data_IF_006832812888
#
_entry.id   IF_006832812888
#
_cell.length_a   1.000
_cell.length_b   1.000
_cell.length_c   1.000
_cell.angle_alpha   90.00
_cell.angle_beta   90.00
_cell.angle_gamma   90.00
#
_symmetry.space_group_name_H-M   'P 1'
#
loop_
_entity.id
_entity.type
_entity.pdbx_description
1 polymer ?
#
# COMPACT_ATOMS: atom_id res chain seq x y z
N UNK A 1 1.60 10.60 -12.09
CA UNK A 1 0.51 9.25 -12.91
C UNK A 1 -0.18 7.93 -12.33
N UNK A 2 0.95 7.33 -11.92
CA UNK A 2 -0.21 6.17 -11.51
C UNK A 2 -1.10 6.73 -10.35
N UNK A 3 -1.29 7.29 -9.88
CA UNK A 3 -2.32 7.74 -8.40
C UNK A 3 -3.28 7.92 -9.33
N UNK A 4 -3.60 8.57 -10.64
CA UNK A 4 -5.24 9.15 -11.33
C UNK A 4 -4.91 8.59 -12.31
N UNK A 5 -4.35 6.94 -12.86
CA UNK A 5 -5.04 5.95 -13.56
C UNK A 5 -6.02 5.59 -13.56
N UNK A 6 -7.12 5.55 -12.54
CA UNK A 6 -7.84 5.08 -12.21
C UNK A 6 -9.13 5.86 -13.28
N UNK A 7 -8.46 7.43 -13.30
CA UNK A 7 -9.72 8.50 -13.98
C UNK A 7 -9.89 7.83 -15.80
N UNK A 8 -8.75 7.40 -16.11
CA UNK A 8 -9.19 6.48 -17.45
C UNK A 8 -9.41 4.94 -17.35
N UNK A 9 -10.01 4.79 -16.54
CA UNK A 9 -9.92 3.09 -15.96
C UNK A 9 -9.32 2.23 -16.20
N UNK A 10 -7.82 2.96 -16.17
CA UNK A 10 -6.94 1.61 -16.00
C UNK A 10 -6.69 1.27 -14.27
N UNK A 11 -7.30 0.40 -13.98
CA UNK A 11 -7.39 0.12 -12.15
C UNK A 11 -6.42 -0.51 -12.05
N UNK A 12 -5.85 -1.14 -12.76
CA UNK A 12 -4.62 -2.88 -12.61
C UNK A 12 -3.74 -2.43 -13.55
N UNK A 13 -2.56 -1.60 -13.11
CA UNK A 13 -1.60 -1.65 -13.18
C UNK A 13 -0.13 -1.49 -12.61
N UNK A 14 0.96 -2.08 -14.01
CA UNK A 14 2.32 -2.00 -12.88
C UNK A 14 3.23 -1.10 -13.22
N UNK A 15 4.55 -0.94 -12.20
CA UNK A 15 5.39 -0.17 -12.74
C UNK A 15 6.72 -1.32 -12.76
N UNK A 16 7.82 -0.30 -12.68
CA UNK A 16 8.65 -1.54 -12.79
C UNK A 16 9.79 -1.31 -11.93
N UNK A 17 9.78 -1.47 -10.55
CA UNK A 17 10.36 -1.24 -9.65
C UNK A 17 12.23 -1.63 -9.28
N UNK A 18 12.60 -0.52 -8.97
CA UNK A 18 14.15 -0.58 -9.22
C UNK A 18 14.52 -0.03 -10.43
N UNK A 19 13.57 0.23 -11.51
CA UNK A 19 14.72 0.69 -13.01
C UNK A 19 14.57 -0.40 -13.95
N UNK A 20 14.77 0.31 -14.87
CA UNK A 20 15.42 -0.71 -16.01
C UNK A 20 16.72 -0.74 -16.67
N UNK A 21 17.13 0.53 -16.87
CA UNK A 21 18.45 0.76 -17.26
C UNK A 21 18.95 2.80 -16.90
N UNK A 22 20.09 2.53 -17.18
CA UNK A 22 20.27 4.04 -17.06
C UNK A 22 20.49 4.96 -15.76
N UNK A 23 20.90 4.00 -15.21
CA UNK A 23 20.59 4.90 -13.64
C UNK A 23 21.77 3.99 -12.56
N UNK A 24 22.12 4.30 -11.86
CA UNK A 24 22.71 3.82 -10.67
C UNK A 24 22.04 3.05 -9.78
N UNK A 25 22.43 2.61 -8.62
CA UNK A 25 22.14 1.40 -7.93
C UNK A 25 21.77 2.69 -6.09
N UNK A 26 20.71 3.06 -6.16
CA UNK A 26 20.07 3.46 -4.78
C UNK A 26 19.49 2.70 -3.78
N UNK A 27 19.78 2.37 -3.01
CA UNK A 27 19.28 1.70 -1.51
C UNK A 27 17.76 2.38 -1.22
N UNK A 28 18.08 3.66 -0.62
CA UNK A 28 17.31 4.30 0.00
C UNK A 28 15.67 4.55 -1.22
N UNK A 29 16.45 4.95 -2.31
CA UNK A 29 15.20 5.10 -3.71
C UNK A 29 14.40 3.32 -3.77
N UNK A 30 15.25 2.48 -3.84
CA UNK A 30 14.98 1.04 -3.98
C UNK A 30 14.18 0.56 -3.20
N UNK A 31 14.38 1.12 -1.20
CA UNK A 31 13.23 0.56 -0.53
C UNK A 31 11.97 1.65 -0.78
N UNK A 32 12.46 2.16 -1.12
CA UNK A 32 10.90 3.59 -1.19
C UNK A 32 10.08 3.14 -1.83
N UNK A 33 10.50 2.83 -3.06
CA UNK A 33 9.85 1.98 -4.60
C UNK A 33 9.34 0.64 -3.93
N UNK A 34 10.02 0.13 -3.18
CA UNK A 34 9.11 -0.93 -2.82
C UNK A 34 8.24 -0.66 -1.99
N UNK A 35 8.52 0.29 -0.81
CA UNK A 35 7.63 0.60 -0.10
C UNK A 35 5.63 1.47 -0.87
N UNK A 36 5.97 1.94 -1.79
CA UNK A 36 5.28 2.36 -2.87
C UNK A 36 4.50 0.99 -3.90
N UNK A 37 5.32 0.17 -4.07
CA UNK A 37 5.32 -1.56 -5.01
C UNK A 37 3.96 -2.19 -4.08
N UNK A 38 4.01 -2.42 -2.47
CA UNK A 38 3.02 -2.95 -1.95
C UNK A 38 1.92 -2.48 -1.57
N UNK A 39 1.73 -1.35 -2.18
CA UNK A 39 0.10 -0.70 -2.01
C UNK A 39 0.39 -0.05 -3.76
N UNK A 40 0.56 -0.95 -4.46
CA UNK A 40 -0.04 -0.50 -5.89
C UNK A 40 -0.45 -1.68 -6.45
N UNK A 41 -1.57 -1.78 -7.61
CA UNK A 41 -2.10 -3.04 -7.88
C UNK A 41 -1.11 -4.10 -8.61
N UNK A 42 -0.75 -4.70 -9.08
CA UNK A 42 0.58 -5.32 -9.41
C UNK A 42 2.20 -4.60 -9.05
N UNK A 43 2.81 -5.62 -8.13
CA UNK A 43 3.85 -5.11 -8.02
C UNK A 43 5.06 -6.20 -8.84
N UNK A 44 6.13 -5.63 -9.09
CA UNK A 44 7.42 -6.39 -9.60
C UNK A 44 8.63 -5.78 -9.29
N UNK A 45 9.81 -6.49 -8.90
CA UNK A 45 11.02 -5.79 -9.19
C UNK A 45 11.66 -6.29 -10.69
N UNK A 46 11.78 -5.31 -11.27
CA UNK A 46 12.26 -5.35 -12.36
C UNK A 46 13.99 -4.64 -12.81
N UNK A 47 14.35 -5.60 -14.21
CA UNK A 47 15.73 -5.46 -14.37
C UNK A 47 15.94 -5.82 -15.40
N UNK A 48 17.07 -5.12 -16.29
CA UNK A 48 17.69 -5.37 -17.86
C UNK A 48 17.86 -7.11 -17.35
N UNK A 49 18.48 -7.86 -18.49
CA UNK A 49 18.63 -9.25 -18.97
C UNK A 49 20.32 -9.27 -17.97
N UNK A 50 21.05 -8.45 -17.67
CA UNK A 50 22.41 -8.19 -17.07
C UNK A 50 22.09 -8.82 -15.58
N UNK A 51 22.84 -9.92 -15.23
CA UNK A 51 23.07 -10.87 -13.49
C UNK A 51 23.51 -9.44 -12.95
N UNK A 52 24.10 -8.25 -13.34
CA UNK A 52 24.48 -7.26 -12.41
C UNK A 52 23.25 -6.59 -12.14
N UNK A 53 22.53 -6.39 -13.05
CA UNK A 53 21.14 -5.41 -12.64
C UNK A 53 20.24 -6.09 -11.58
N UNK A 54 20.44 -7.02 -11.12
CA UNK A 54 19.28 -7.72 -10.14
C UNK A 54 18.68 -6.70 -9.30
N UNK A 55 17.71 -6.90 -9.09
CA UNK A 55 16.57 -5.72 -8.15
C UNK A 55 16.23 -6.68 -6.40
N UNK A 56 16.77 -8.12 -6.48
CA UNK A 56 16.34 -8.70 -5.41
C UNK A 56 16.65 -8.24 -3.86
N UNK A 57 15.98 -8.71 -3.02
CA UNK A 57 16.30 -7.71 -1.46
C UNK A 57 18.02 -8.10 -1.25
N UNK A 58 18.74 -9.39 -1.31
CA UNK A 58 19.38 -9.74 -1.08
C UNK A 58 21.40 -9.09 -2.14
N UNK A 59 20.71 -8.60 -2.76
CA UNK A 59 21.71 -7.47 -4.09
C UNK A 59 22.01 -6.05 -3.06
N UNK A 60 21.20 -6.15 -1.95
CA UNK A 60 21.59 -4.50 -1.98
C UNK A 60 22.22 -4.89 -0.08
N UNK A 61 22.50 -3.34 -0.01
CA UNK A 61 22.89 -3.66 1.66
C UNK A 61 21.67 -4.12 2.96
N UNK A 62 22.46 -4.34 3.35
CA UNK A 62 21.57 -5.49 4.68
C UNK A 62 20.63 -4.53 4.83
N UNK A 63 20.55 -3.31 5.56
CA UNK A 63 19.58 -2.48 5.91
C UNK A 63 18.74 -2.21 4.64
N UNK A 64 18.51 -2.32 3.61
CA UNK A 64 17.55 -2.15 2.66
C UNK A 64 16.99 -3.59 2.52
N UNK A 65 18.09 -5.11 2.24
CA UNK A 65 17.58 -6.00 2.42
C UNK A 65 16.36 -6.61 2.93
N UNK A 66 16.70 -6.49 4.40
CA UNK A 66 15.68 -6.27 5.99
C UNK A 66 14.70 -5.72 5.66
N UNK A 67 14.22 -4.50 5.46
CA UNK A 67 13.08 -3.60 5.01
C UNK A 67 12.59 -4.11 3.80
N UNK A 68 13.20 -4.47 2.31
CA UNK A 68 12.30 -5.11 1.40
C UNK A 68 12.10 -6.51 1.95
N UNK A 69 12.06 -7.26 2.74
CA UNK A 69 11.86 -8.46 2.82
C UNK A 69 10.55 -8.48 3.83
N UNK A 70 10.76 -7.85 4.34
CA UNK A 70 9.57 -7.39 5.76
C UNK A 70 8.31 -6.66 4.63
N UNK A 71 8.63 -5.57 3.69
CA UNK A 71 7.48 -5.15 3.10
C UNK A 71 6.89 -5.99 1.97
N UNK A 72 7.85 -6.96 1.34
CA UNK A 72 7.28 -8.05 0.71
C UNK A 72 6.45 -8.78 0.96
N UNK A 73 6.84 -9.54 2.63
CA UNK A 73 5.83 -10.67 3.20
C UNK A 73 4.62 -10.00 3.68
N UNK A 74 4.82 -7.84 3.78
CA UNK A 74 3.75 -7.54 4.18
C UNK A 74 2.53 -7.50 2.79
N UNK A 75 3.25 -7.69 1.72
CA UNK A 75 2.41 -7.65 0.20
C UNK A 75 1.75 -8.86 0.60
N UNK A 76 2.49 -10.11 1.01
CA UNK A 76 1.69 -11.46 0.84
C UNK A 76 0.85 -11.48 2.20
N UNK A 77 0.98 -11.08 2.94
CA UNK A 77 -0.35 -11.23 4.19
C UNK A 77 -1.49 -10.15 3.65
N UNK A 78 -1.45 -9.16 2.75
CA UNK A 78 -2.66 -8.88 2.09
C UNK A 78 -3.46 -9.34 1.25
N UNK A 79 -2.76 -10.47 0.93
CA UNK A 79 -3.58 -11.08 -0.14
C UNK A 79 -5.10 -11.33 -0.10
N UNK A 80 -5.54 -11.70 0.69
CA UNK A 80 -7.11 -11.61 1.12
C UNK A 80 -7.93 -10.21 0.45
N UNK A 81 -7.23 -9.10 1.26
CA UNK A 81 -7.55 -7.80 1.32
C UNK A 81 -7.67 -7.57 -0.38
N UNK A 82 -6.29 -7.59 -0.97
CA UNK A 82 -6.25 -7.46 -1.80
C UNK A 82 -7.11 -8.07 -3.22
N UNK A 83 -7.50 -9.35 -3.10
CA UNK A 83 -8.32 -10.81 -3.74
C UNK A 83 -9.80 -9.89 -3.38
N UNK A 84 -10.50 -9.64 -2.51
CA UNK A 84 -11.34 -8.95 -2.60
C UNK A 84 -11.59 -7.73 -3.11
N UNK A 85 -10.34 -6.16 -3.24
CA UNK A 85 -10.47 -5.65 -3.76
C UNK A 85 -10.74 -5.64 -5.51
N UNK A 86 -10.22 -6.54 -5.86
CA UNK A 86 -9.91 -7.30 -7.37
C UNK A 86 -11.61 -7.65 -7.26
N UNK A 87 -11.93 -8.28 -6.41
CA UNK A 87 -13.51 -8.79 -7.27
C UNK A 87 -14.17 -7.65 -7.04
N UNK A 88 -14.27 -6.79 -6.28
CA UNK A 88 -14.94 -5.76 -6.49
C UNK A 88 -14.63 -4.51 -7.35
N UNK A 89 -13.14 -4.39 -8.10
CA UNK A 89 -13.19 -4.24 -9.13
C UNK A 89 -13.86 -4.55 -10.37
N UNK A 90 -14.03 -5.98 -10.18
CA UNK A 90 -14.56 -6.33 -11.54
C UNK A 90 -16.11 -6.21 -11.25
N UNK A 91 -16.73 -7.01 -10.07
CA UNK A 91 -18.82 -6.16 -10.00
C UNK A 91 -18.83 -4.99 -9.72
N UNK A 92 -18.29 -3.77 -9.41
CA UNK A 92 -18.54 -2.33 -9.16
C UNK A 92 -18.12 -1.08 -9.61
N UNK A 93 -17.04 -2.00 -10.59
CA UNK A 93 -16.26 -0.71 -11.27
C UNK A 93 -14.94 -0.12 -10.01
N UNK A 94 -14.57 -0.20 -8.85
CA UNK A 94 -13.81 0.49 -7.94
C UNK A 94 -12.46 -0.05 -8.25
N UNK A 95 -11.56 0.77 -8.76
CA UNK A 95 -10.48 0.92 -8.85
C UNK A 95 -9.61 0.73 -7.40
N UNK A 96 -8.48 -0.39 -7.37
CA UNK A 96 -8.06 -0.48 -5.87
C UNK A 96 -7.43 0.97 -5.50
N UNK A 97 -7.12 1.78 -6.71
CA UNK A 97 -6.10 3.21 -6.39
C UNK A 97 -6.93 4.06 -6.50
N UNK A 98 -7.39 4.84 -5.71
CA UNK A 98 -7.87 6.00 -6.36
C UNK A 98 -7.52 7.62 -5.72
N UNK A 99 -7.59 8.31 -6.84
CA UNK A 99 -7.42 9.69 -5.63
C UNK A 99 -8.13 10.20 -4.79
N UNK A 100 -7.55 11.01 -3.81
CA UNK A 100 -7.86 11.78 -2.34
C UNK A 100 -9.52 12.61 -3.07
N UNK A 101 -9.44 12.96 -4.13
CA UNK A 101 -11.05 14.27 -4.59
C UNK A 101 -11.44 13.05 -4.74
N UNK A 102 -11.85 11.34 -5.09
CA UNK A 102 -12.89 10.82 -5.59
C UNK A 102 -13.92 10.88 -4.34
N UNK A 103 -13.21 11.03 -2.61
CA UNK A 103 -13.75 10.88 -1.74
C UNK A 103 -14.27 12.52 -1.10
N UNK A 104 -13.24 13.40 -1.43
CA UNK A 104 -13.49 15.02 -0.67
C UNK A 104 -12.90 15.65 -2.16
N UNK A 105 -14.05 15.86 -2.87
CA UNK A 105 -13.84 16.93 -4.37
C UNK A 105 -14.09 18.27 -4.25
N UNK A 106 -14.48 18.73 -2.30
CA UNK A 106 -14.44 20.19 -2.26
C UNK A 106 -13.79 20.27 -1.44
N UNK A 107 -12.58 19.36 -1.09
CA UNK A 107 -11.39 19.72 -0.40
C UNK A 107 -9.89 20.07 -1.03
N UNK A 108 -9.38 21.23 -1.27
CA UNK A 108 -8.34 21.61 -1.87
C UNK A 108 -7.11 20.81 -1.62
N UNK A 109 -6.93 20.31 -0.27
CA UNK A 109 -6.09 19.54 0.36
C UNK A 109 -5.63 17.95 -0.36
N UNK A 110 -7.09 17.67 -1.12
CA UNK A 110 -7.28 16.66 -2.10
C UNK A 110 -6.34 16.57 -2.88
N UNK A 111 -6.75 17.46 -3.92
CA UNK A 111 -5.65 17.99 -5.00
C UNK A 111 -4.37 18.37 -5.09
N UNK A 112 -3.81 19.08 -3.99
CA UNK A 112 -2.59 19.45 -2.92
C UNK A 112 -1.90 18.31 -3.42
N UNK A 113 -2.07 17.23 -2.37
CA UNK A 113 -1.71 16.22 -1.70
C UNK A 113 -1.08 15.09 -2.88
N UNK A 114 -0.85 15.62 -3.69
CA UNK A 114 -0.52 14.88 -5.32
C UNK A 114 0.15 13.18 -5.09
N UNK A 115 1.01 13.39 -3.63
CA UNK A 115 1.19 11.49 -4.10
C UNK A 115 0.49 10.74 -2.75
N UNK A 116 -0.47 11.37 -1.90
CA UNK A 116 -1.24 10.63 -1.46
C UNK A 116 -2.69 10.32 -1.90
N UNK A 117 -3.23 8.97 -1.71
CA UNK A 117 -4.30 8.54 -2.46
C UNK A 117 -4.68 7.43 -1.42
N UNK A 118 -6.19 6.49 -1.66
CA UNK A 118 -6.75 6.13 -1.31
C UNK A 118 -6.47 4.11 -1.82
N UNK A 119 -6.41 3.62 -1.09
CA UNK A 119 -5.55 2.17 -1.64
C UNK A 119 -7.01 1.17 -0.34
N UNK A 120 -7.96 0.61 -1.93
CA UNK A 120 -9.19 -0.13 -1.68
C UNK A 120 -10.37 0.80 -0.86
N UNK A 121 -11.25 0.24 0.26
CA UNK A 121 -11.91 0.50 0.71
C UNK A 121 -11.29 1.39 2.47
N UNK A 122 -10.29 0.39 2.46
CA UNK A 122 -9.93 0.91 4.46
C UNK A 122 -8.40 2.13 4.34
N UNK A 123 -7.92 2.22 3.44
CA UNK A 123 -6.43 2.63 3.84
C UNK A 123 -6.00 3.69 2.89
N UNK A 124 -5.25 4.07 3.37
CA UNK A 124 -4.79 5.77 2.61
C UNK A 124 -3.41 5.54 3.33
N UNK A 125 -2.73 5.75 1.52
CA UNK A 125 -1.52 5.85 1.88
C UNK A 125 -1.08 7.06 1.32
N UNK A 126 0.55 7.44 2.04
CA UNK A 126 1.35 8.63 1.78
C UNK A 126 3.38 8.47 1.13
N UNK A 127 2.98 8.06 0.13
CA UNK A 127 4.75 7.86 -0.04
C UNK A 127 5.20 8.88 -0.12
N UNK A 128 6.13 8.40 0.36
CA UNK A 128 7.85 9.35 1.17
C UNK A 128 8.70 9.32 -0.61
N UNK A 129 8.85 10.38 -1.12
CA UNK A 129 9.47 10.94 -2.15
C UNK A 129 10.52 11.42 -2.67
N UNK A 130 11.39 11.78 -1.21
CA UNK A 130 12.30 12.33 -0.89
C UNK A 130 13.20 11.76 0.15
N UNK A 131 14.50 11.93 -0.11
CA UNK A 131 15.68 10.89 0.66
C UNK A 131 15.79 11.68 2.18
N UNK A 132 16.29 10.61 2.79
CA UNK A 132 15.90 10.83 4.46
C UNK A 132 17.28 12.44 4.41
N UNK A 133 16.92 13.03 5.71
CA UNK A 133 17.53 14.22 5.95
C UNK A 133 18.72 13.07 7.14
N UNK A 134 19.79 13.73 6.46
CA UNK A 134 21.37 12.63 7.06
C UNK A 134 21.34 13.02 8.33
N UNK A 135 21.16 14.40 9.01
CA UNK A 135 21.28 14.68 10.05
C UNK A 135 20.22 13.71 11.45
N UNK A 136 19.32 13.50 10.81
CA UNK A 136 18.18 12.88 11.60
C UNK A 136 18.00 11.53 11.23
N UNK A 137 18.53 11.24 9.69
CA UNK A 137 18.09 10.06 9.54
C UNK A 137 16.59 9.42 8.86
N UNK A 138 15.86 10.50 9.30
CA UNK A 138 14.78 10.42 8.46
C UNK A 138 14.08 11.02 7.53
N UNK A 139 13.26 10.98 6.80
CA UNK A 139 12.75 11.41 5.44
C UNK A 139 11.05 12.16 5.97
N UNK A 140 10.97 13.37 5.04
CA UNK A 140 9.87 14.03 5.97
C UNK A 140 8.64 14.27 4.62
N UNK A 141 7.65 13.82 5.15
CA UNK A 141 6.37 13.86 4.26
C UNK A 141 5.23 14.59 5.06
N UNK A 142 4.45 15.58 3.78
CA UNK A 142 3.45 16.02 4.97
C UNK A 142 2.32 15.45 4.26
N UNK A 143 1.59 15.32 5.04
CA UNK A 143 0.02 14.20 5.03
C UNK A 143 -1.49 14.81 5.30
N UNK A 144 -2.26 15.34 4.69
CA UNK A 144 -3.12 15.41 4.76
C UNK A 144 -4.65 14.51 5.11
N UNK A 145 -5.09 14.38 6.66
CA UNK A 145 -5.89 13.65 7.42
C UNK A 145 -6.99 14.72 7.20
N UNK A 146 -7.85 13.90 6.10
CA UNK A 146 -9.52 14.36 6.15
C UNK A 146 -10.58 14.42 7.53
N UNK A 147 -11.28 14.61 7.74
CA UNK A 147 -11.96 14.83 9.00
C UNK A 147 -12.33 13.48 9.82
N UNK A 148 -12.28 12.94 10.74
CA UNK A 148 -12.56 11.90 11.53
C UNK A 148 -11.07 11.30 11.84
N UNK A 149 -11.47 10.15 12.50
CA UNK A 149 -9.75 9.33 13.36
C UNK A 149 -9.19 8.55 12.29
N UNK A 150 -7.98 8.52 12.58
CA UNK A 150 -6.94 7.90 11.27
C UNK A 150 -6.10 7.02 12.70
N UNK A 151 -5.55 5.52 12.13
CA UNK A 151 -4.52 5.30 12.80
C UNK A 151 -3.46 5.00 11.28
N UNK A 152 -2.16 5.23 12.04
CA UNK A 152 -1.39 5.00 11.32
C UNK A 152 -0.94 3.87 12.22
N UNK A 153 -0.90 2.40 10.44
CA UNK A 153 -0.99 1.30 11.03
C UNK A 153 0.47 0.75 10.83
N UNK A 154 1.62 1.45 11.01
CA UNK A 154 2.83 0.97 11.96
C UNK A 154 3.21 1.79 12.54
N UNK A 155 2.57 2.43 13.25
CA UNK A 155 3.44 3.04 14.12
C UNK A 155 2.01 2.89 15.41
N UNK A 156 1.19 2.32 15.21
CA UNK A 156 -0.52 2.58 15.80
C UNK A 156 -0.44 3.87 16.33
N UNK A 157 0.17 4.75 16.18
CA UNK A 157 -0.51 6.05 16.49
C UNK A 157 -1.84 6.78 15.86
N UNK A 158 -2.28 7.05 16.99
CA UNK A 158 -4.24 7.58 16.31
C UNK A 158 -3.94 9.26 16.55
N UNK A 159 -4.89 9.30 15.29
CA UNK A 159 -4.94 11.15 14.74
C UNK A 159 -6.03 11.82 14.69
N UNK A 160 -6.62 12.81 15.40
CA UNK A 160 -7.79 13.44 14.74
C UNK A 160 -7.21 14.33 13.35
N UNK A 161 -8.20 13.98 12.29
CA UNK A 161 -8.33 14.68 11.10
C UNK A 161 -8.52 16.06 11.07
N UNK A 162 -9.19 16.78 9.51
CA UNK A 162 -8.83 17.77 9.43
C UNK A 162 -8.12 18.84 9.82
N UNK A 163 -6.54 18.31 9.12
CA UNK A 163 -5.65 19.15 9.64
C UNK A 163 -4.46 18.35 8.31
N UNK A 164 -3.39 19.09 8.38
CA UNK A 164 -2.20 18.43 7.47
C UNK A 164 -0.90 18.29 8.61
N UNK A 165 -0.19 17.36 8.22
CA UNK A 165 0.72 16.91 9.40
C UNK A 165 2.14 17.12 8.58
N UNK A 166 3.02 17.00 9.65
CA UNK A 166 4.33 16.96 8.86
C UNK A 166 5.22 15.74 9.79
N UNK A 167 5.28 14.42 9.13
CA UNK A 167 5.70 13.15 9.62
C UNK A 167 6.94 12.85 9.17
N UNK A 168 7.63 12.00 10.36
CA UNK A 168 9.15 11.98 9.27
C UNK A 168 9.40 10.39 10.19
N UNK A 169 9.93 9.58 9.14
CA UNK A 169 10.05 8.28 8.96
C UNK A 169 11.38 8.04 8.27
N UNK A 170 11.90 6.83 9.22
CA UNK A 170 12.99 6.35 9.12
C UNK A 170 13.01 5.25 7.67
N UNK A 171 13.50 4.43 7.35
CA UNK A 171 13.60 3.94 5.85
C UNK A 171 12.89 2.75 6.30
N UNK A 172 12.26 2.28 7.32
CA UNK A 172 11.77 0.83 7.89
C UNK A 172 10.35 0.96 7.32
N UNK A 173 9.62 2.16 7.40
CA UNK A 173 8.26 2.29 7.23
C UNK A 173 7.57 3.73 6.20
N UNK A 174 6.68 3.39 5.59
CA UNK A 174 5.96 4.70 5.16
C UNK A 174 4.57 4.50 5.88
N UNK A 175 4.19 6.10 5.84
CA UNK A 175 2.84 6.47 6.33
C UNK A 175 1.98 6.00 5.85
N UNK A 176 0.53 4.70 6.25
CA UNK A 176 -0.02 4.47 5.82
C UNK A 176 -1.00 4.32 6.99
N UNK A 177 -2.80 4.89 6.43
CA UNK A 177 -3.43 5.15 7.66
C UNK A 177 -4.57 4.43 7.33
N UNK A 178 -4.94 4.00 8.47
CA UNK A 178 -6.97 3.55 8.29
C UNK A 178 -7.62 4.15 8.96
N UNK A 179 -9.12 4.63 8.57
CA UNK A 179 -9.79 5.17 9.46
C UNK A 179 -10.46 4.34 10.26
N UNK A 180 -10.77 5.09 11.41
CA UNK A 180 -11.94 4.69 12.27
C UNK A 180 -13.23 3.98 11.76
N UNK A 181 -13.24 2.31 12.27
CA UNK A 181 -14.40 1.60 11.51
C UNK A 181 -13.94 0.89 10.26
N UNK A 182 -12.43 1.18 9.56
CA UNK A 182 -11.97 0.09 9.03
C UNK A 182 -11.38 -1.13 9.71
N UNK A 183 -11.68 -2.01 8.44
CA UNK A 183 -11.31 -3.69 9.01
C UNK A 183 -10.76 -4.09 7.79
N UNK A 184 -9.14 -4.86 8.09
CA UNK A 184 -8.32 -5.26 6.87
C UNK A 184 -7.91 -6.94 7.35
N UNK A 185 -8.43 -7.96 6.54
CA UNK A 185 -7.93 -9.01 6.49
C UNK A 185 -6.90 -9.39 5.83
N UNK A 186 -5.93 -10.07 6.65
CA UNK A 186 -4.35 -10.61 5.89
C UNK A 186 -4.42 -11.91 6.58
N UNK A 187 -3.66 -12.80 6.04
CA UNK A 187 -2.97 -13.61 6.25
C UNK A 187 -1.78 -13.95 7.06
N UNK A 188 -1.20 -15.05 8.15
CA UNK A 188 0.06 -15.26 8.10
C UNK A 188 1.00 -15.94 7.37
N UNK A 189 -0.09 -16.71 6.66
CA UNK A 189 0.42 -17.99 5.66
C UNK A 189 0.91 -17.35 4.64
N UNK A 190 2.24 -17.05 4.30
CA UNK A 190 2.78 -16.64 3.60
C UNK A 190 3.60 -17.50 2.23
N UNK A 191 3.52 -18.66 2.12
CA UNK A 191 4.09 -19.27 1.25
C UNK A 191 3.64 -19.11 -0.31
N UNK A 192 4.51 -19.26 -0.94
CA UNK A 192 4.20 -19.30 -2.71
C UNK A 192 3.02 -19.80 -2.82
N UNK A 193 2.99 -21.42 -1.70
CA UNK A 193 1.50 -22.29 -2.31
C UNK A 193 0.79 -22.22 -1.84
N UNK A 194 0.93 -21.31 -0.98
CA UNK A 194 -0.25 -20.95 0.07
C UNK A 194 -1.43 -19.76 -0.65
N UNK A 195 -0.14 -18.65 -0.98
CA UNK A 195 -1.03 -17.50 -1.44
C UNK A 195 -2.24 -17.71 -3.12
N UNK A 196 -2.18 -19.36 -2.97
CA UNK A 196 -2.92 -19.34 -4.52
C UNK A 196 -4.22 -20.45 -4.13
N UNK A 197 -4.27 -20.19 -2.65
CA UNK A 197 -5.60 -21.20 -1.90
C UNK A 197 -6.20 -20.18 -0.82
N UNK A 198 -7.50 -20.17 -0.73
CA UNK A 198 -8.14 -19.58 0.87
C UNK A 198 -7.14 -19.65 1.70
N UNK A 199 -7.08 -18.63 2.58
CA UNK A 199 -6.25 -18.76 4.14
C UNK A 199 -6.68 -19.60 4.61
N UNK A 200 -6.50 -20.80 5.77
CA UNK A 200 -6.92 -21.34 7.03
C UNK A 200 -7.73 -20.40 7.94
N UNK A 201 -6.47 -19.55 8.33
CA UNK A 201 -7.09 -18.32 8.95
C UNK A 201 -6.57 -17.10 8.49
N UNK A 202 -7.74 -16.03 9.42
CA UNK A 202 -7.73 -14.62 8.72
C UNK A 202 -7.37 -14.10 9.89
N UNK A 203 -6.17 -12.96 10.11
CA UNK A 203 -6.00 -12.20 11.10
C UNK A 203 -6.58 -10.85 10.51
N UNK A 204 -7.65 -10.26 11.59
CA UNK A 204 -8.41 -8.82 11.16
C UNK A 204 -7.88 -7.90 11.98
N UNK A 205 -7.75 -7.34 11.51
CA UNK A 205 -7.05 -5.18 12.41
C UNK A 205 -8.66 -4.60 12.30
N UNK A 206 -9.02 -4.53 13.45
CA UNK A 206 -10.32 -3.51 13.31
C UNK A 206 -10.10 -2.37 14.27
N UNK A 207 -10.34 -1.04 13.09
CA UNK A 207 -9.76 -0.04 14.40
C UNK A 207 -11.05 1.29 14.14
N UNK A 208 -11.02 0.28 15.77
CA UNK A 208 -12.29 1.40 16.18
C UNK A 208 -12.22 2.64 16.38
N UNK A 209 -14.18 3.05 17.27
CA UNK A 209 -14.04 4.29 17.04
C UNK A 209 -15.24 5.63 16.19
N UNK A 210 -15.53 3.91 15.09
CA UNK A 210 -17.15 3.90 14.48
C UNK A 210 -17.51 2.36 13.60
N UNK A 211 -18.90 1.93 13.41
CA UNK A 211 -19.45 0.76 13.19
C UNK A 211 -18.40 1.03 11.72
N UNK A 212 -18.39 -0.83 11.84
CA UNK A 212 -17.49 -1.01 10.18
C UNK A 212 -18.44 -2.30 9.94
N UNK A 213 -17.73 -2.36 8.22
CA UNK A 213 -18.51 -3.80 7.75
C UNK A 213 -16.68 -3.86 6.45
N UNK A 214 -16.90 -4.94 6.39
CA UNK A 214 -16.06 -5.45 5.44
C UNK A 214 -16.41 -6.76 4.93
N UNK A 215 -16.56 -6.78 3.43
CA UNK A 215 -17.30 -7.96 2.76
C UNK A 215 -15.61 -8.52 2.39
N UNK A 216 -15.67 -9.99 2.65
CA UNK A 216 -14.24 -10.31 2.29
C UNK A 216 -14.77 -11.32 0.98
N UNK A 217 -14.16 -11.77 -0.09
CA UNK A 217 -14.31 -12.51 -1.06
C UNK A 217 -13.35 -13.60 -1.39
N UNK A 218 -14.20 -14.69 -1.13
CA UNK A 218 -12.92 -16.11 -1.16
C UNK A 218 -13.74 -16.56 -2.33
N UNK A 219 -12.83 -17.70 -3.30
CA UNK A 219 -13.57 -18.51 -3.94
C UNK A 219 -12.74 -20.00 -4.27
N UNK A 220 -13.62 -21.00 -4.95
CA UNK A 220 -12.56 -22.26 -4.61
C UNK A 220 -12.43 -22.57 -6.39
N UNK A 221 -12.39 -21.04 -7.50
CA UNK A 221 -12.05 -21.12 -8.90
C UNK A 221 -13.37 -22.08 -9.53
N UNK A 222 -14.55 -22.40 -8.36
CA UNK A 222 -15.68 -23.39 -9.11
C UNK A 222 -17.21 -22.49 -8.65
N UNK A 223 -17.02 -21.75 -7.60
CA UNK A 223 -18.23 -21.35 -7.19
C UNK A 223 -18.20 -19.95 -6.49
N UNK A 224 -18.79 -18.87 -6.41
CA UNK A 224 -18.65 -17.68 -5.54
C UNK A 224 -19.16 -18.05 -4.80
N UNK A 225 -18.06 -17.54 -3.40
CA UNK A 225 -17.96 -17.51 -1.80
C UNK A 225 -18.01 -16.57 -1.20
N UNK A 226 -18.97 -15.59 -0.38
CA UNK A 226 -18.72 -14.11 -0.15
C UNK A 226 -19.04 -14.58 1.78
N UNK A 227 -17.99 -14.06 2.50
CA UNK A 227 -17.90 -13.75 3.75
C UNK A 227 -18.23 -12.51 4.30
N UNK A 228 -19.03 -11.91 5.02
CA UNK A 228 -19.16 -10.89 5.48
C UNK A 228 -18.70 -10.85 7.13
N UNK A 229 -17.65 -9.75 7.35
CA UNK A 229 -17.17 -9.41 8.95
C UNK A 229 -17.57 -8.18 9.09
#
# INVERSE_FOLDING_TARGET
FTLTASNIGYGWWSHDIGGHMLGYKDDEMTVRWVQLGIYSPIMRLHSSSSEFNGKEPWRYKKEAEMVMDHMLRERHRMIPYLYTMNYRSYCENKPLISPMYYNWQECNEAYEKKNQYLFGTSLMVAPITAPRIEKINMAKVQVWLPKGRWYDIYTGMIYDGDRILDLYRGIESIPVFASAGSILAFTDEISAVQAQKNPNSLHLMVYAGQNGEFELYEDDNVSLSLIHI
#
